data_IF_338622380852
#
_entry.id   IF_338622380852
#
_cell.length_a   1.000
_cell.length_b   1.000
_cell.length_c   1.000
_cell.angle_alpha   90.00
_cell.angle_beta   90.00
_cell.angle_gamma   90.00
#
_symmetry.space_group_name_H-M   'P 1'
#
loop_
_entity.id
_entity.type
_entity.pdbx_description
1 polymer ?
#
# COMPACT_ATOMS: atom_id res chain seq x y z
N UNK A 1 -7.06 -21.33 9.14
CA UNK A 1 -6.07 -21.77 8.61
C UNK A 1 -5.95 -21.72 7.06
N UNK A 2 -7.72 -21.47 6.37
CA UNK A 2 -8.24 -21.99 5.25
C UNK A 2 -7.84 -20.88 4.37
N UNK A 3 -8.88 -19.77 4.52
CA UNK A 3 -9.19 -18.31 3.75
C UNK A 3 -8.03 -17.92 3.15
N UNK A 4 -6.98 -17.75 3.68
CA UNK A 4 -5.58 -17.20 2.61
C UNK A 4 -5.34 -17.75 1.55
N UNK A 5 -4.80 -19.21 1.56
CA UNK A 5 -4.96 -19.63 0.10
C UNK A 5 -5.88 -19.34 -0.51
N UNK A 6 -7.27 -19.24 -0.65
CA UNK A 6 -8.42 -19.22 -1.17
C UNK A 6 -8.54 -17.86 -2.01
N UNK A 7 -7.93 -16.87 -1.21
CA UNK A 7 -7.92 -15.25 -1.71
C UNK A 7 -6.29 -15.33 -2.38
N UNK A 8 -5.68 -16.32 -2.43
CA UNK A 8 -4.29 -15.82 -3.37
C UNK A 8 -4.88 -16.72 -4.33
N UNK A 9 -5.77 -17.64 -4.42
CA UNK A 9 -5.89 -18.12 -5.92
C UNK A 9 -6.66 -17.35 -6.37
N UNK A 10 -8.05 -16.60 -5.95
CA UNK A 10 -9.01 -15.58 -7.07
C UNK A 10 -7.84 -15.05 -7.16
N UNK A 11 -7.47 -13.72 -6.42
CA UNK A 11 -6.32 -13.04 -6.75
C UNK A 11 -5.52 -13.52 -8.18
N UNK A 12 -4.71 -14.34 -7.75
CA UNK A 12 -3.79 -14.61 -8.97
C UNK A 12 -4.80 -15.23 -10.45
N UNK A 13 -6.38 -15.59 -10.20
CA UNK A 13 -7.35 -15.72 -11.68
C UNK A 13 -7.58 -14.36 -11.63
N UNK A 14 -7.74 -13.90 -11.34
CA UNK A 14 -8.70 -12.35 -11.67
C UNK A 14 -7.33 -11.52 -12.29
N UNK A 15 -5.84 -11.53 -11.59
CA UNK A 15 -4.44 -11.23 -12.19
C UNK A 15 -4.56 -11.68 -13.19
N UNK A 16 -4.79 -12.83 -13.64
CA UNK A 16 -4.12 -13.63 -14.73
C UNK A 16 -4.90 -12.53 -16.34
N UNK A 17 -6.14 -12.95 -15.90
CA UNK A 17 -7.14 -12.39 -16.94
C UNK A 17 -6.54 -10.63 -17.16
N UNK A 18 -6.65 -9.81 -15.80
CA UNK A 18 -6.26 -8.35 -15.92
C UNK A 18 -5.02 -7.92 -17.03
N UNK A 19 -3.85 -8.70 -16.50
CA UNK A 19 -2.39 -8.75 -17.20
C UNK A 19 -2.24 -9.04 -18.78
N UNK A 20 -2.91 -10.18 -19.50
CA UNK A 20 -3.28 -10.42 -20.83
C UNK A 20 -3.31 -8.92 -21.50
N UNK A 21 -4.02 -8.09 -21.20
CA UNK A 21 -4.52 -7.01 -21.70
C UNK A 21 -3.40 -5.46 -21.67
N UNK A 22 -2.16 -5.56 -21.09
CA UNK A 22 -1.85 -4.22 -21.05
C UNK A 22 -2.20 -3.16 -20.63
N UNK A 23 -3.45 -2.85 -20.23
CA UNK A 23 -4.60 -2.01 -20.19
C UNK A 23 -3.93 -1.60 -18.45
N UNK A 24 -3.98 -2.49 -17.79
CA UNK A 24 -3.64 -2.32 -16.24
C UNK A 24 -2.83 -1.34 -15.70
N UNK A 25 -1.72 -1.34 -15.59
CA UNK A 25 -0.76 -0.02 -15.43
C UNK A 25 -1.04 0.93 -16.22
N UNK A 26 -1.70 1.14 -17.43
CA UNK A 26 -1.76 2.54 -18.47
C UNK A 26 -3.34 3.33 -17.57
N UNK A 27 -4.00 2.30 -17.62
CA UNK A 27 -5.38 3.07 -16.64
C UNK A 27 -5.23 3.19 -14.81
N UNK A 28 -4.50 2.92 -14.94
CA UNK A 28 -4.49 2.87 -13.04
C UNK A 28 -3.63 4.33 -13.22
N UNK A 29 -2.80 4.82 -13.36
CA UNK A 29 -2.48 6.13 -13.57
C UNK A 29 -3.45 7.40 -13.54
N UNK A 30 -4.54 7.29 -14.23
CA UNK A 30 -5.48 8.18 -13.63
C UNK A 30 -6.31 8.08 -12.93
N UNK A 31 -6.40 7.03 -12.16
CA UNK A 31 -7.34 6.77 -10.77
C UNK A 31 -6.81 6.57 -9.71
N UNK A 32 -4.97 6.59 -9.60
CA UNK A 32 -4.81 6.48 -8.22
C UNK A 32 -4.27 7.91 -7.65
N UNK A 33 -5.33 9.10 -7.66
CA UNK A 33 -5.08 10.24 -7.62
C UNK A 33 -3.76 10.43 -6.04
N UNK A 34 -4.28 9.72 -5.38
CA UNK A 34 -3.84 10.06 -3.55
C UNK A 34 -2.03 9.66 -4.10
N UNK A 35 -1.87 8.80 -5.09
CA UNK A 35 -0.21 7.80 -5.24
C UNK A 35 1.01 9.11 -5.11
N UNK A 36 1.02 9.86 -5.80
CA UNK A 36 2.01 10.96 -5.89
C UNK A 36 2.05 12.05 -4.49
N UNK A 37 0.75 12.83 -4.09
CA UNK A 37 1.14 12.71 -2.45
C UNK A 37 1.76 11.96 -1.27
N UNK A 38 0.70 10.45 -1.45
CA UNK A 38 1.51 9.74 -0.58
C UNK A 38 3.13 9.59 -0.63
N UNK A 39 3.67 9.43 -1.63
CA UNK A 39 5.05 8.64 -2.18
C UNK A 39 5.85 10.76 -1.65
N UNK A 40 5.46 11.45 -1.63
CA UNK A 40 6.09 12.58 -1.53
C UNK A 40 6.04 13.10 -0.24
N UNK A 41 5.04 12.53 0.88
CA UNK A 41 4.45 12.47 1.99
C UNK A 41 5.75 11.45 2.89
N UNK A 42 6.26 10.43 1.69
CA UNK A 42 6.98 9.71 2.94
C UNK A 42 8.24 10.00 3.59
N UNK A 43 9.38 11.34 3.09
CA UNK A 43 10.00 12.01 3.35
C UNK A 43 10.88 11.15 4.55
N UNK A 44 11.47 10.11 4.50
CA UNK A 44 12.09 9.25 4.87
C UNK A 44 13.24 9.69 5.19
N UNK A 45 13.83 9.63 6.78
CA UNK A 45 15.12 9.75 6.75
C UNK A 45 16.48 9.51 6.41
N UNK A 46 17.25 9.97 6.23
CA UNK A 46 18.82 9.93 5.86
C UNK A 46 18.97 8.42 5.69
N UNK A 47 19.32 7.26 5.07
CA UNK A 47 19.54 6.10 5.18
C UNK A 47 18.77 5.40 5.86
N UNK A 48 17.13 5.94 6.00
CA UNK A 48 16.33 4.85 6.43
C UNK A 48 15.80 4.16 5.08
N UNK A 49 14.87 2.79 6.08
CA UNK A 49 14.51 1.70 5.47
C UNK A 49 12.93 2.02 5.58
N UNK A 50 12.33 1.89 4.14
CA UNK A 50 11.13 1.82 3.75
C UNK A 50 10.48 0.68 3.49
N UNK A 51 9.25 0.44 3.68
CA UNK A 51 8.40 -0.96 3.41
C UNK A 51 7.44 0.00 2.54
N UNK A 52 7.07 -1.19 1.10
CA UNK A 52 5.70 -0.91 1.13
C UNK A 52 4.82 -2.51 1.09
N UNK A 53 3.62 -2.55 1.54
CA UNK A 53 2.86 -3.67 1.93
C UNK A 53 1.79 -3.68 0.48
N UNK A 54 1.85 -4.91 -0.02
CA UNK A 54 0.91 -5.10 -1.47
C UNK A 54 1.68 -4.22 -2.61
N UNK A 55 3.17 -4.30 -2.90
CA UNK A 55 4.05 -3.14 -3.88
C UNK A 55 3.56 -3.93 -4.91
N UNK A 56 2.40 -4.58 -5.60
CA UNK A 56 2.30 -4.91 -6.91
C UNK A 56 3.03 -5.10 -8.10
N UNK A 57 2.98 -4.00 -9.26
CA UNK A 57 3.89 -4.43 -10.31
C UNK A 57 5.44 -3.79 -10.02
N UNK A 58 5.55 -3.15 -8.60
CA UNK A 58 6.88 -2.42 -7.98
C UNK A 58 7.09 -1.05 -8.47
N UNK A 59 5.92 -0.29 -9.22
CA UNK A 59 5.97 1.23 -9.36
C UNK A 59 6.32 1.95 -8.40
N UNK A 60 5.54 1.72 -7.65
CA UNK A 60 5.39 2.88 -6.44
C UNK A 60 7.07 2.50 -5.39
N UNK A 61 7.32 1.75 -5.31
CA UNK A 61 8.82 1.30 -4.57
C UNK A 61 9.41 1.36 -5.83
N UNK A 62 9.87 1.94 -7.24
CA UNK A 62 10.47 2.82 -8.14
C UNK A 62 10.29 4.28 -7.95
N UNK A 63 9.16 4.68 -8.06
CA UNK A 63 9.45 6.39 -7.64
C UNK A 63 9.54 6.60 -6.51
N UNK A 64 9.51 6.28 -5.48
CA UNK A 64 9.62 6.56 -4.10
C UNK A 64 11.00 6.48 -4.18
N UNK A 65 11.54 5.03 -4.18
CA UNK A 65 13.05 4.78 -4.51
C UNK A 65 13.71 6.09 -5.13
N UNK A 66 13.59 6.50 -6.55
CA UNK A 66 14.12 7.61 -7.17
C UNK A 66 14.27 8.84 -6.84
N UNK A 67 12.82 8.84 -6.11
CA UNK A 67 12.37 10.27 -5.32
C UNK A 67 13.48 10.36 -3.86
N UNK A 68 13.55 9.19 -3.24
CA UNK A 68 14.65 8.92 -1.64
C UNK A 68 15.68 7.72 -2.25
N UNK A 69 16.62 8.85 -2.98
CA UNK A 69 18.03 7.95 -3.06
C UNK A 69 18.66 7.61 -2.32
N UNK A 70 19.09 8.12 -0.84
CA UNK A 70 19.47 7.86 0.29
C UNK A 70 18.88 6.69 1.04
N UNK A 71 17.47 6.34 0.77
CA UNK A 71 16.83 5.34 1.51
C UNK A 71 16.94 3.81 0.92
N UNK A 72 16.54 3.04 1.92
CA UNK A 72 16.46 1.50 1.58
C UNK A 72 14.97 1.26 1.22
N UNK A 73 14.45 0.05 0.37
CA UNK A 73 13.46 -0.06 0.25
C UNK A 73 13.21 -1.83 0.34
N UNK A 74 11.93 -1.95 0.95
CA UNK A 74 11.11 -3.54 1.41
C UNK A 74 9.95 -3.60 -0.17
N UNK A 75 9.55 -4.49 -0.58
CA UNK A 75 8.22 -4.86 -0.81
C UNK A 75 8.04 -5.85 -0.74
N UNK A 76 6.80 -5.97 -0.42
CA UNK A 76 5.63 -7.43 -0.38
C UNK A 76 4.57 -7.46 -1.09
N UNK A 77 4.50 -8.72 -1.88
CA UNK A 77 3.06 -8.97 -2.38
C UNK A 77 3.04 -10.48 -2.37
N UNK A 78 1.70 -10.71 -2.04
CA UNK A 78 0.59 -12.04 -2.23
C UNK A 78 1.24 -12.73 -3.39
N UNK A 79 1.24 -11.76 -4.73
CA UNK A 79 1.46 -12.69 -5.91
C UNK A 79 2.69 -13.02 -6.26
N UNK A 80 2.89 -13.74 -6.78
CA UNK A 80 4.28 -14.22 -6.88
C UNK A 80 4.70 -13.85 -8.77
N UNK A 81 3.26 -13.84 -9.26
CA UNK A 81 3.49 -13.04 -10.57
C UNK A 81 3.70 -11.41 -10.84
N UNK A 82 2.96 -10.38 -9.72
CA UNK A 82 3.16 -9.40 -9.29
C UNK A 82 4.59 -8.92 -8.64
N UNK A 83 5.21 -9.73 -8.29
CA UNK A 83 6.46 -9.56 -7.75
C UNK A 83 8.04 -10.09 -8.88
N UNK A 84 7.75 -10.74 -9.81
CA UNK A 84 8.08 -10.95 -10.82
C UNK A 84 8.13 -9.92 -11.76
N UNK A 85 6.70 -9.16 -11.96
CA UNK A 85 7.28 -8.01 -12.69
C UNK A 85 7.71 -7.20 -12.07
N UNK A 86 7.81 -6.62 -10.33
CA UNK A 86 8.39 -5.57 -9.59
C UNK A 86 9.64 -6.03 -9.82
N UNK A 87 10.49 -6.78 -9.89
CA UNK A 87 11.55 -6.97 -9.93
C UNK A 87 12.15 -7.07 -11.30
N UNK A 88 11.93 -7.21 -12.58
CA UNK A 88 11.89 -6.82 -13.64
C UNK A 88 11.57 -4.98 -13.64
N UNK A 89 10.79 -4.56 -12.99
CA UNK A 89 10.60 -3.13 -12.85
C UNK A 89 11.65 -2.50 -12.61
N UNK A 90 12.14 -2.81 -11.38
CA UNK A 90 13.73 -2.95 -10.21
C UNK A 90 14.68 -2.84 -11.03
N UNK A 91 15.23 -3.69 -11.33
CA UNK A 91 16.18 -4.09 -12.04
C UNK A 91 15.95 -2.97 -13.38
N UNK A 92 15.53 -2.95 -14.95
CA UNK A 92 15.02 -2.19 -15.37
C UNK A 92 15.26 0.00 -15.04
N UNK A 93 14.92 -0.21 -13.72
CA UNK A 93 15.10 1.20 -12.64
C UNK A 93 16.74 1.30 -12.27
N UNK A 94 17.39 0.46 -12.42
CA UNK A 94 19.04 -0.06 -12.10
C UNK A 94 18.82 0.20 -10.33
N UNK A 95 17.80 -0.17 -9.67
CA UNK A 95 17.73 -0.04 -8.49
C UNK A 95 17.60 -1.58 -7.29
N UNK A 96 18.17 -2.35 -8.37
CA UNK A 96 18.72 -3.57 -7.93
C UNK A 96 19.43 -3.58 -6.04
N UNK A 97 19.99 -2.52 -6.43
CA UNK A 97 21.46 -2.74 -5.16
C UNK A 97 20.48 -2.07 -4.05
N UNK A 98 19.47 -1.57 -3.59
CA UNK A 98 19.00 -0.86 -2.52
C UNK A 98 16.71 -1.15 -2.58
N UNK A 99 16.30 -1.71 -3.75
CA UNK A 99 15.17 -2.26 -3.52
C UNK A 99 15.52 -3.84 -3.20
N UNK A 100 14.70 -4.84 -2.34
CA UNK A 100 14.66 -6.20 -2.36
C UNK A 100 12.91 -6.33 -2.16
N UNK A 101 12.52 -7.25 -3.05
CA UNK A 101 11.26 -7.93 -2.86
C UNK A 101 10.94 -9.42 -2.18
N UNK A 102 10.45 -9.81 -1.35
CA UNK A 102 9.89 -11.11 -0.70
C UNK A 102 7.99 -11.45 -1.15
N UNK A 103 7.94 -12.52 -1.00
CA UNK A 103 6.77 -13.11 -1.27
C UNK A 103 6.25 -13.75 -0.22
N UNK A 104 5.24 -12.86 0.14
CA UNK A 104 4.17 -12.70 2.29
C UNK A 104 2.86 -12.23 1.58
N UNK A 105 1.62 -12.97 2.23
CA UNK A 105 1.01 -12.54 3.31
C UNK A 105 1.48 -11.49 3.96
N UNK A 106 0.49 -9.89 4.01
CA UNK A 106 0.39 -8.80 4.45
C UNK A 106 0.12 -9.07 5.86
N UNK A 107 -0.82 -9.80 6.11
CA UNK A 107 -1.61 -10.67 7.82
C UNK A 107 -0.51 -11.00 8.69
N UNK A 108 0.10 -11.91 7.94
CA UNK A 108 1.14 -12.79 8.20
C UNK A 108 2.92 -12.86 8.16
N UNK A 109 2.91 -11.42 7.73
CA UNK A 109 4.16 -10.96 7.19
C UNK A 109 5.11 -10.82 8.63
N UNK A 110 6.87 -11.51 8.63
CA UNK A 110 7.59 -11.16 9.18
C UNK A 110 9.14 -10.60 8.72
N UNK A 111 9.28 -9.50 8.94
CA UNK A 111 10.46 -9.06 8.44
C UNK A 111 11.80 -9.23 8.47
N UNK A 112 11.83 -10.43 9.93
CA UNK A 112 13.03 -10.43 10.34
C UNK A 112 13.50 -11.73 9.18
N UNK A 113 12.37 -12.73 9.15
CA UNK A 113 12.95 -13.72 8.17
C UNK A 113 13.03 -13.24 6.71
N UNK A 114 12.14 -12.35 6.47
CA UNK A 114 12.20 -12.06 4.98
C UNK A 114 13.55 -11.31 4.51
N UNK A 115 13.51 -10.26 5.03
CA UNK A 115 14.64 -8.75 4.91
C UNK A 115 15.58 -8.90 6.11
N UNK A 116 16.11 -9.95 6.67
CA UNK A 116 16.99 -9.40 8.21
C UNK A 116 16.21 -8.08 8.41
N UNK A 117 15.45 -7.50 8.72
CA UNK A 117 14.92 -6.57 9.66
C UNK A 117 13.89 -6.47 10.55
N UNK A 118 13.75 -5.66 11.36
CA UNK A 118 13.00 -5.65 12.72
C UNK A 118 12.28 -4.83 12.69
N UNK A 119 12.73 -3.23 11.73
CA UNK A 119 11.30 -2.15 11.93
C UNK A 119 12.17 -1.52 11.28
N UNK A 120 10.76 -0.51 10.57
CA UNK A 120 10.92 0.34 9.34
C UNK A 120 10.79 1.66 9.76
N UNK A 121 11.25 2.61 9.57
CA UNK A 121 11.26 4.79 9.54
C UNK A 121 10.10 4.67 8.52
N UNK A 122 10.01 4.42 7.64
CA UNK A 122 8.51 4.12 7.09
C UNK A 122 7.86 3.02 6.67
N UNK A 123 6.49 2.94 6.40
CA UNK A 123 6.04 1.82 6.07
C UNK A 123 4.56 2.27 5.19
N UNK A 124 4.21 1.67 3.93
CA UNK A 124 3.38 2.59 2.92
C UNK A 124 2.36 1.44 2.30
N UNK A 125 1.10 1.87 2.17
CA UNK A 125 0.18 1.12 2.13
C UNK A 125 -0.44 1.92 0.79
N UNK A 126 -0.77 1.51 -0.66
CA UNK A 126 -0.88 2.45 -1.51
C UNK A 126 -2.27 1.89 -1.95
N UNK A 127 -3.10 2.11 -1.88
CA UNK A 127 -4.45 1.11 -2.76
C UNK A 127 -4.32 -0.16 -2.45
N UNK A 128 -4.16 -0.89 -1.51
CA UNK A 128 -3.78 -2.43 -0.96
C UNK A 128 -4.69 -2.63 0.06
N UNK A 129 -4.89 -1.50 0.63
CA UNK A 129 -5.92 -1.62 2.01
C UNK A 129 -7.50 -2.20 1.53
N UNK A 130 -8.20 -1.70 0.78
CA UNK A 130 -9.13 -1.74 -0.41
C UNK A 130 -9.36 -2.69 -1.01
N UNK A 131 -8.43 -3.62 -1.62
CA UNK A 131 -8.59 -4.90 -1.66
C UNK A 131 -8.28 -6.30 -0.58
N UNK A 132 -7.63 -5.96 0.33
CA UNK A 132 -7.22 -6.63 1.53
C UNK A 132 -8.21 -6.71 2.01
N UNK A 133 -9.29 -7.83 2.62
CA UNK A 133 -9.93 -8.43 3.29
C UNK A 133 -10.20 -7.96 5.07
N UNK A 134 -8.39 -8.24 5.55
CA UNK A 134 -7.94 -7.90 7.04
C UNK A 134 -7.41 -6.72 6.88
N UNK A 135 -7.20 -5.73 6.13
CA UNK A 135 -6.67 -4.41 6.28
C UNK A 135 -6.44 -3.87 7.52
N UNK A 136 -7.79 -3.94 8.32
CA UNK A 136 -7.26 -3.39 9.55
C UNK A 136 -6.35 -4.46 10.58
N UNK A 137 -6.20 -5.84 10.36
CA UNK A 137 -4.93 -6.56 10.99
C UNK A 137 -3.53 -6.29 10.43
N UNK A 138 -3.84 -5.89 9.04
CA UNK A 138 -2.80 -5.47 8.09
C UNK A 138 -1.77 -4.32 8.71
N UNK A 139 -2.69 -3.54 8.84
CA UNK A 139 -3.03 -1.93 9.64
C UNK A 139 -1.95 -1.73 10.97
N UNK A 140 -2.19 -2.71 11.88
CA UNK A 140 -1.80 -3.31 12.95
C UNK A 140 -0.56 -3.84 13.54
N UNK A 141 -0.54 -4.53 12.48
CA UNK A 141 0.95 -5.00 11.82
C UNK A 141 1.90 -4.27 11.75
N UNK A 142 1.65 -3.63 10.41
CA UNK A 142 2.69 -2.51 9.98
C UNK A 142 2.80 -1.65 11.36
N UNK A 143 2.11 -0.96 12.06
CA UNK A 143 2.11 -0.40 13.13
C UNK A 143 2.89 -0.83 14.19
N UNK A 144 3.30 -2.10 14.11
CA UNK A 144 3.88 -2.81 15.23
C UNK A 144 5.61 -3.04 14.64
N UNK A 145 5.65 -2.48 13.23
CA UNK A 145 7.27 -2.72 13.17
C UNK A 145 7.14 -1.60 12.63
N UNK A 146 6.79 -0.19 13.30
CA UNK A 146 7.46 0.75 12.76
C UNK A 146 8.51 1.06 14.01
N UNK A 147 9.64 1.94 13.29
CA UNK A 147 10.45 2.30 14.33
C UNK A 147 10.19 3.65 14.95
N UNK A 148 10.76 3.80 16.48
CA UNK A 148 10.97 5.06 17.13
C UNK A 148 10.90 6.18 16.25
N UNK A 149 9.37 7.34 16.52
CA UNK A 149 9.04 8.14 15.13
C UNK A 149 8.88 7.87 13.74
N UNK A 150 8.86 6.37 13.70
CA UNK A 150 8.66 6.22 12.50
C UNK A 150 6.75 5.84 11.82
N UNK A 151 7.07 6.16 10.67
CA UNK A 151 5.27 6.46 9.87
C UNK A 151 4.84 5.27 9.22
N UNK A 152 3.45 4.79 9.21
CA UNK A 152 2.27 4.07 8.43
C UNK A 152 1.88 5.31 7.69
N UNK A 153 2.23 5.52 6.54
CA UNK A 153 1.42 6.05 5.12
C UNK A 153 0.30 4.92 4.49
N UNK A 154 -0.90 5.43 4.57
CA UNK A 154 -1.94 4.90 3.77
C UNK A 154 -2.58 5.86 2.83
N UNK A 155 -2.50 5.12 1.72
CA UNK A 155 -3.56 5.95 0.62
C UNK A 155 -4.45 4.67 -0.07
N UNK A 156 -5.67 5.67 -0.03
CA UNK A 156 -6.51 4.74 -0.78
C UNK A 156 -7.68 5.27 -1.12
N UNK A 157 -8.95 5.09 -1.53
CA UNK A 157 -10.32 5.13 -1.69
C UNK A 157 -10.93 5.52 -0.87
N UNK A 158 -11.64 6.47 -0.70
CA UNK A 158 -12.45 7.27 0.36
C UNK A 158 -13.68 7.63 0.06
N UNK A 159 -14.65 8.00 0.44
CA UNK A 159 -16.16 7.90 0.66
C UNK A 159 -16.91 8.65 -0.43
N UNK A 160 -15.64 9.35 -0.90
CA UNK A 160 -16.41 10.85 -2.25
C UNK A 160 -17.63 11.38 -1.79
N UNK A 161 -17.86 11.73 -0.20
CA UNK A 161 -19.15 12.14 0.05
C UNK A 161 -19.23 13.69 -0.64
N UNK A 162 -18.08 14.64 -1.04
CA UNK A 162 -18.43 15.32 -1.60
C UNK A 162 -18.76 15.32 -3.48
N UNK A 163 -18.92 14.12 -3.88
CA UNK A 163 -19.12 13.68 -5.72
C UNK A 163 -20.82 14.00 -5.14
N UNK A 164 -21.68 14.17 -6.30
CA UNK A 164 -22.90 14.14 -6.50
C UNK A 164 -23.35 12.61 -6.35
N UNK A 165 -24.45 12.49 -6.17
CA UNK A 165 -24.97 11.48 -5.16
C UNK A 165 -24.98 10.03 -6.63
N UNK A 166 -25.16 10.48 -7.31
CA UNK A 166 -25.23 9.73 -8.81
C UNK A 166 -24.26 9.33 -9.15
N UNK A 167 -23.17 9.88 -9.21
CA UNK A 167 -21.15 10.09 -9.94
C UNK A 167 -20.63 9.39 -7.93
N UNK A 168 -21.00 9.21 -7.20
CA UNK A 168 -20.58 8.58 -6.18
C UNK A 168 -20.82 7.15 -6.29
N UNK A 169 -22.44 7.09 -6.52
CA UNK A 169 -22.62 5.37 -6.92
C UNK A 169 -22.11 4.99 -8.41
N UNK A 170 -22.24 5.53 -9.03
CA UNK A 170 -21.14 5.11 -10.11
C UNK A 170 -20.28 4.53 -9.73
N UNK A 171 -19.35 5.75 -9.24
CA UNK A 171 -17.84 5.21 -8.63
C UNK A 171 -17.55 3.77 -8.21
N UNK A 172 -18.71 3.60 -6.93
CA UNK A 172 -18.96 2.60 -6.03
C UNK A 172 -19.23 1.43 -7.03
N UNK A 173 -19.87 1.37 -8.02
CA UNK A 173 -20.77 0.37 -8.72
C UNK A 173 -18.95 -0.14 -9.66
N UNK A 174 -18.55 0.69 -10.14
CA UNK A 174 -17.53 0.47 -10.72
C UNK A 174 -15.70 0.12 -10.53
N UNK A 175 -15.43 0.63 -8.87
CA UNK A 175 -14.91 -0.28 -8.23
C UNK A 175 -15.41 -1.51 -7.68
N UNK A 176 -16.07 -1.75 -7.59
CA UNK A 176 -16.65 -3.15 -7.03
C UNK A 176 -16.57 -4.05 -8.18
N UNK A 177 -16.69 -3.70 -9.44
CA UNK A 177 -15.85 -4.46 -10.51
C UNK A 177 -14.80 -5.00 -10.71
N UNK A 178 -13.96 -4.20 -9.37
CA UNK A 178 -12.52 -4.57 -9.80
C UNK A 178 -12.29 -5.01 -8.25
N UNK A 179 -13.43 -5.33 -7.60
CA UNK A 179 -13.36 -5.83 -6.44
C UNK A 179 -12.51 -4.98 -5.06
N UNK A 180 -12.32 -3.87 -5.25
CA UNK A 180 -12.52 -2.26 -4.67
C UNK A 180 -13.16 -2.51 -3.84
N UNK A 181 -13.36 -2.43 -2.39
CA UNK A 181 -13.81 -1.89 -1.84
C UNK A 181 -13.84 -0.91 -0.81
N UNK A 182 -14.12 0.24 -0.78
CA UNK A 182 -13.53 1.65 -0.37
C UNK A 182 -13.64 1.65 1.35
N UNK A 183 -12.56 2.12 1.86
CA UNK A 183 -12.36 1.77 3.93
C UNK A 183 -13.31 2.92 4.58
N UNK A 184 -14.41 3.27 4.90
CA UNK A 184 -14.72 4.11 4.76
C UNK A 184 -14.70 4.52 6.64
N UNK A 185 -13.67 4.01 7.29
CA UNK A 185 -13.05 3.45 8.71
C UNK A 185 -11.96 3.54 8.70
N UNK A 186 -10.96 3.87 7.64
CA UNK A 186 -9.52 4.11 7.40
C UNK A 186 -8.83 4.76 8.67
N UNK A 187 -9.55 6.48 9.06
CA UNK A 187 -9.45 7.14 9.63
C UNK A 187 -9.44 6.99 11.54
N UNK A 188 -10.53 5.97 11.68
CA UNK A 188 -11.09 6.00 13.08
C UNK A 188 -9.82 4.61 13.27
N UNK A 189 -9.59 4.09 12.32
CA UNK A 189 -8.71 2.84 12.38
C UNK A 189 -7.41 3.57 12.85
N UNK A 190 -6.88 4.21 12.28
CA UNK A 190 -5.39 4.92 11.94
C UNK A 190 -5.26 5.21 13.25
N UNK A 191 -6.46 6.63 13.59
CA UNK A 191 -6.27 7.33 15.22
C UNK A 191 -6.24 6.41 16.11
N UNK A 192 -7.28 4.66 16.32
CA UNK A 192 -6.99 4.36 17.24
C UNK A 192 -5.70 3.14 17.52
N UNK A 193 -5.23 3.16 16.34
CA UNK A 193 -3.66 2.47 16.13
C UNK A 193 -3.29 3.45 16.89
N UNK A 194 -2.80 5.22 16.62
CA UNK A 194 -2.26 5.53 16.79
C UNK A 194 -2.10 6.15 18.84
N UNK A 195 -3.12 6.14 19.06
CA UNK A 195 -3.66 5.73 20.13
C UNK A 195 -3.16 4.72 21.34
N UNK A 196 -3.23 3.87 20.55
CA UNK A 196 -2.89 2.63 21.45
C UNK A 196 -1.49 1.93 21.30
N UNK A 197 -0.64 3.28 20.82
CA UNK A 197 1.02 3.58 20.72
C UNK A 197 1.16 4.68 21.65
N UNK A 198 0.79 5.49 21.92
CA UNK A 198 1.27 6.76 22.54
C UNK A 198 1.40 7.39 21.35
N UNK A 199 1.30 7.53 20.06
CA UNK A 199 1.48 8.16 19.11
C UNK A 199 0.47 8.92 18.51
N UNK A 200 0.80 9.19 17.73
CA UNK A 200 -0.41 10.48 16.48
C UNK A 200 -0.86 9.86 14.78
N UNK A 201 -2.24 10.75 14.44
CA UNK A 201 -2.45 10.46 13.47
C UNK A 201 -2.58 11.52 12.72
N UNK A 202 -2.77 11.70 11.41
CA UNK A 202 -3.17 12.69 10.81
C UNK A 202 -3.99 12.16 9.41
N UNK A 203 -5.12 13.17 8.77
CA UNK A 203 -5.75 12.74 7.70
C UNK A 203 -5.84 13.48 7.42
N UNK A 204 -5.82 13.11 5.66
CA UNK A 204 -6.09 14.21 4.37
C UNK A 204 -6.93 13.95 3.26
N UNK A 205 -8.34 14.53 3.27
CA UNK A 205 -8.54 13.97 2.06
C UNK A 205 -8.72 15.12 0.80
N UNK A 206 -8.44 14.30 -0.44
CA UNK A 206 -8.38 13.90 -1.61
C UNK A 206 -9.15 14.35 -2.51
N UNK A 207 -9.26 15.29 -3.66
CA UNK A 207 -10.35 15.28 -4.60
C UNK A 207 -11.60 15.04 -4.62
N UNK A 208 -12.45 15.96 -3.26
CA UNK A 208 -13.72 15.76 -2.77
C UNK A 208 -13.71 14.44 -2.12
N UNK A 209 -12.70 13.86 -1.55
CA UNK A 209 -13.30 12.78 -0.84
C UNK A 209 -13.11 11.20 -1.36
N UNK A 210 -12.54 11.55 -2.60
CA UNK A 210 -12.16 10.55 -3.96
C UNK A 210 -10.98 9.70 -3.26
N UNK A 211 -10.12 9.98 -2.52
CA UNK A 211 -8.66 9.84 -2.10
C UNK A 211 -8.59 9.99 -0.81
N UNK A 212 -8.43 9.29 -0.14
CA UNK A 212 -7.88 9.72 1.73
C UNK A 212 -5.97 9.29 1.80
N UNK A 213 -6.18 9.95 2.46
CA UNK A 213 -4.29 9.52 2.84
C UNK A 213 -4.50 9.82 4.53
N UNK A 214 -3.85 8.74 5.31
CA UNK A 214 -3.82 8.26 6.64
C UNK A 214 -2.44 8.29 6.71
N UNK A 215 -1.69 8.85 8.10
CA UNK A 215 -0.54 8.78 8.31
C UNK A 215 -0.09 8.69 9.97
N UNK A 216 -0.32 7.23 10.44
CA UNK A 216 -0.04 7.07 11.56
C UNK A 216 1.75 7.16 12.04
N UNK A 217 2.23 7.94 13.05
CA UNK A 217 3.38 7.92 13.89
C UNK A 217 3.51 7.49 15.25
N UNK A 218 4.54 6.66 15.01
CA UNK A 218 4.98 5.91 17.02
C UNK A 218 5.65 7.26 17.46
N UNK A 219 5.21 6.80 18.59
CA UNK A 219 5.98 7.73 19.56
C UNK A 219 7.61 8.57 19.55
#
# INVERSE_FOLDING_TARGET
MADGLDHAALMNRVYRWQRRWGFYDATRKYYLLGRDPLIAGLAPPEGATVLEIGCGTGRNLVLAAQRYPGARFHGIDISTEMLAAAGQAVERAGLAGRVRLAHADAAAFDPRRAFRQDSYERIFISYAASMIPQWRAVMAHAVRRLAPGGELHVADFGDMAELPGWTRTAMYRWLGWYHVTPRPDLFEVASSLASSLGGTAREQRLHRGYSWISVVRAP
#
